data_IF_246416041804
#
_entry.id   IF_246416041804
#
_cell.length_a   1.000
_cell.length_b   1.000
_cell.length_c   1.000
_cell.angle_alpha   90.00
_cell.angle_beta   90.00
_cell.angle_gamma   90.00
#
_symmetry.space_group_name_H-M   'P 1'
#
loop_
_entity.id
_entity.type
_entity.pdbx_description
1 polymer ?
#
# COMPACT_ATOMS: atom_id res chain seq x y z
N UNK A 1 11.01 9.19 -5.31
CA UNK A 1 9.55 8.45 -5.26
C UNK A 1 10.18 8.21 -3.64
N UNK A 2 8.94 8.83 -2.78
CA UNK A 2 9.01 8.32 -1.86
C UNK A 2 8.12 7.08 -0.99
N UNK A 3 8.97 6.49 0.14
CA UNK A 3 8.36 4.43 -0.25
C UNK A 3 7.05 4.88 0.64
N UNK A 4 6.29 6.09 0.69
CA UNK A 4 4.57 5.76 1.27
C UNK A 4 4.09 5.84 -0.27
N UNK A 5 4.35 6.86 -1.54
CA UNK A 5 4.24 7.30 -2.75
C UNK A 5 4.23 5.54 -3.73
N UNK A 6 5.51 4.89 -3.60
CA UNK A 6 5.34 3.57 -4.32
C UNK A 6 4.68 2.77 -3.47
N UNK A 7 4.08 2.99 -2.18
CA UNK A 7 3.00 1.90 -2.16
C UNK A 7 1.81 1.85 -2.07
N UNK A 8 1.45 3.68 -1.94
CA UNK A 8 0.02 4.06 -2.82
C UNK A 8 -0.28 3.51 -4.33
N UNK A 9 1.01 3.82 -5.02
CA UNK A 9 1.00 3.86 -6.52
C UNK A 9 0.67 1.96 -7.12
N UNK A 10 1.72 1.32 -5.89
CA UNK A 10 1.32 -0.43 -6.25
C UNK A 10 0.12 -0.57 -5.89
N UNK A 11 -0.75 -0.25 -4.53
CA UNK A 11 -2.11 -0.79 -4.39
C UNK A 11 -2.93 -0.13 -5.69
N UNK A 12 -2.74 1.39 -5.64
CA UNK A 12 -3.70 1.98 -6.59
C UNK A 12 -3.48 0.79 -8.56
N UNK A 13 -2.52 1.00 -8.78
CA UNK A 13 -2.50 -0.62 -9.54
C UNK A 13 -3.13 -1.87 -9.37
N UNK A 14 -3.17 -2.24 -8.29
CA UNK A 14 -4.25 -3.45 -8.07
C UNK A 14 -5.54 -3.64 -8.08
N UNK A 15 -5.86 -1.83 -8.19
CA UNK A 15 -7.40 -1.66 -8.31
C UNK A 15 -7.89 -0.72 -6.76
N UNK A 16 -6.79 -0.54 -6.10
CA UNK A 16 -7.34 0.02 -4.78
C UNK A 16 -7.51 -0.62 -3.29
N UNK A 17 -7.62 -2.03 -3.47
CA UNK A 17 -7.07 -3.07 -2.66
C UNK A 17 -6.56 -4.24 -3.13
N UNK A 18 -5.83 -4.83 -1.58
CA UNK A 18 -4.63 -5.71 -1.58
C UNK A 18 -4.49 -6.33 -0.47
N UNK A 19 -3.79 -7.37 -0.77
CA UNK A 19 -3.51 -8.31 0.45
C UNK A 19 -1.58 -7.40 0.48
N UNK A 20 -1.00 -7.42 1.63
CA UNK A 20 0.03 -7.39 2.20
C UNK A 20 1.30 -7.96 1.54
N UNK A 21 0.57 -9.23 0.97
CA UNK A 21 1.43 -10.22 0.36
C UNK A 21 1.59 -9.98 -1.60
N UNK A 22 0.66 -8.99 -1.71
CA UNK A 22 0.59 -8.66 -3.21
C UNK A 22 1.18 -7.15 -2.91
N UNK A 23 1.24 -6.15 -1.60
CA UNK A 23 1.91 -4.96 -1.72
C UNK A 23 3.49 -5.13 -1.89
N UNK A 24 3.43 -6.63 -1.11
CA UNK A 24 5.86 -7.02 -1.69
C UNK A 24 5.95 -7.14 -2.59
N UNK A 25 5.36 -8.01 -3.29
CA UNK A 25 5.44 -8.47 -4.56
C UNK A 25 5.63 -7.27 -5.93
N UNK A 26 4.56 -6.27 -5.64
CA UNK A 26 4.21 -4.74 -6.48
C UNK A 26 4.59 -3.76 -6.32
N UNK A 27 5.44 -3.42 -4.83
CA UNK A 27 5.80 -2.42 -4.13
C UNK A 27 7.48 -2.62 -4.96
N UNK A 28 7.41 -1.53 -5.62
CA UNK A 28 9.23 -1.31 -6.34
C UNK A 28 9.97 -0.74 -4.99
N UNK A 29 11.08 -1.62 -4.56
CA UNK A 29 11.68 -1.42 -2.61
C UNK A 29 13.25 -1.02 -3.69
N UNK A 30 12.92 -1.12 -4.87
CA UNK A 30 14.84 -1.77 -5.68
C UNK A 30 15.69 -0.26 -5.31
N UNK A 31 15.24 0.67 -4.51
CA UNK A 31 15.75 1.82 -4.85
C UNK A 31 15.91 2.55 -3.31
N UNK A 32 14.77 1.44 -2.44
CA UNK A 32 15.04 1.51 -0.58
C UNK A 32 16.55 1.11 -0.30
N UNK A 33 16.79 2.22 0.51
CA UNK A 33 17.98 1.56 1.27
C UNK A 33 17.96 0.77 2.12
N UNK A 34 16.65 0.28 2.62
CA UNK A 34 16.21 -0.06 4.10
C UNK A 34 16.76 -1.67 3.88
N UNK A 35 17.12 -2.26 4.74
CA UNK A 35 17.54 -4.07 4.78
C UNK A 35 15.99 -4.56 5.20
N UNK A 36 15.26 -3.70 5.20
CA UNK A 36 13.80 -4.25 5.74
C UNK A 36 12.83 -4.10 5.36
N UNK A 37 12.75 -3.79 3.94
CA UNK A 37 11.75 -3.18 3.18
C UNK A 37 10.12 -4.01 3.38
N UNK A 38 9.75 -4.86 3.40
CA UNK A 38 8.66 -5.79 4.13
C UNK A 38 7.81 -5.26 5.00
N UNK A 39 9.16 -5.05 5.97
CA UNK A 39 8.27 -3.92 7.49
C UNK A 39 8.48 -2.50 7.09
N UNK A 40 9.27 -2.00 6.44
CA UNK A 40 8.47 -0.72 6.30
C UNK A 40 7.44 -0.17 5.07
N UNK A 41 6.65 -1.67 4.65
CA UNK A 41 5.65 -1.37 4.00
C UNK A 41 4.41 -1.56 4.72
N UNK A 42 4.74 -2.52 5.71
CA UNK A 42 3.63 -2.73 7.05
C UNK A 42 3.55 -1.95 7.75
N UNK A 43 4.61 -0.69 8.29
CA UNK A 43 4.45 0.25 8.62
C UNK A 43 3.77 1.53 7.98
N UNK A 44 4.14 1.21 6.93
CA UNK A 44 3.50 2.83 5.90
C UNK A 44 2.09 2.08 6.34
N UNK A 45 1.07 1.03 5.50
CA UNK A 45 0.23 0.84 6.00
C UNK A 45 -0.62 1.31 7.21
N UNK A 46 -0.30 0.78 8.21
CA UNK A 46 -0.26 0.57 9.34
C UNK A 46 -0.62 2.20 10.29
N UNK A 47 0.20 2.76 9.57
CA UNK A 47 0.26 4.58 10.09
C UNK A 47 -0.18 5.49 9.56
N UNK A 48 -0.73 5.48 8.59
CA UNK A 48 -1.03 6.52 7.42
C UNK A 48 -2.73 6.65 6.86
N UNK A 49 -2.82 7.55 7.08
CA UNK A 49 -4.70 7.42 6.96
C UNK A 49 -5.15 7.56 5.40
N UNK A 50 -4.31 7.59 4.69
CA UNK A 50 -4.31 6.95 2.93
C UNK A 50 -5.10 5.64 3.05
N UNK A 51 -4.64 4.68 4.04
CA UNK A 51 -4.68 3.44 3.90
C UNK A 51 -5.79 3.02 4.82
N UNK A 52 -6.43 2.21 4.84
CA UNK A 52 -7.68 1.69 5.70
C UNK A 52 -7.61 -0.32 5.66
N UNK A 53 -7.79 -0.77 7.32
CA UNK A 53 -7.78 -2.00 6.92
C UNK A 53 -9.32 -2.17 6.86
N UNK A 54 -9.19 -3.74 6.03
CA UNK A 54 -10.45 -4.23 5.06
C UNK A 54 -10.88 -5.83 6.14
N UNK A 55 -9.41 -6.08 6.21
CA UNK A 55 -9.70 -7.61 6.92
C UNK A 55 -7.92 -7.91 7.36
N UNK A 56 -7.37 -8.98 8.09
CA UNK A 56 -6.36 -9.26 8.30
C UNK A 56 -5.64 -9.51 7.17
N UNK A 57 -4.38 -8.83 7.27
CA UNK A 57 -3.83 -8.57 5.73
C UNK A 57 -4.72 -7.95 4.73
N UNK A 58 -5.61 -7.51 4.48
CA UNK A 58 -6.13 -7.00 3.56
C UNK A 58 -5.86 -5.24 3.77
N UNK A 59 -5.68 -4.95 2.76
CA UNK A 59 -5.50 -3.22 3.21
C UNK A 59 -6.24 -2.58 1.97
N UNK A 60 -7.03 -1.64 2.20
CA UNK A 60 -7.58 -0.32 0.70
C UNK A 60 -6.79 0.91 0.80
N UNK A 61 -7.13 1.31 -0.32
CA UNK A 61 -6.62 2.91 -0.02
C UNK A 61 -8.20 3.69 -0.42
N UNK A 62 -8.11 4.65 0.52
CA UNK A 62 -9.61 5.90 0.76
C UNK A 62 -10.10 6.74 -0.18
N UNK A 63 -8.95 6.84 -1.45
CA UNK A 63 -9.08 7.96 -2.30
C UNK A 63 -9.83 7.47 -3.39
N UNK A 64 -9.64 5.77 -3.79
CA UNK A 64 -10.27 5.14 -4.54
C UNK A 64 -11.55 4.56 -4.04
N UNK A 65 -11.99 4.68 -2.87
CA UNK A 65 -12.90 4.26 -2.10
C UNK A 65 -14.18 5.14 -2.33
N UNK A 66 -14.27 6.54 -2.71
CA UNK A 66 -14.55 7.98 -3.04
C UNK A 66 -15.37 7.76 -4.65
N UNK A 67 -14.38 7.19 -5.43
CA UNK A 67 -14.74 7.33 -6.85
C UNK A 67 -15.69 5.93 -7.37
N UNK A 68 -15.97 4.69 -6.89
CA UNK A 68 -16.51 3.94 -7.13
C UNK A 68 -18.52 4.62 -6.65
N UNK A 69 -18.57 5.36 -5.71
CA UNK A 69 -19.65 6.24 -5.36
C UNK A 69 -20.12 6.83 -6.58
N UNK A 70 -20.28 6.74 -7.53
CA UNK A 70 -20.83 7.97 -8.53
C UNK A 70 -21.37 6.73 -9.78
#
# INVERSE_FOLDING_TARGET
MNQKECVIEALANLGGMATLFDLYHKTDVSTWGSKTPFASIRRIVQTNKEFYKVRAGLWGLCELTSLSKK
#
